data_IF_058455426284
#
_entry.id   IF_058455426284
#
_cell.length_a   1.000
_cell.length_b   1.000
_cell.length_c   1.000
_cell.angle_alpha   90.00
_cell.angle_beta   90.00
_cell.angle_gamma   90.00
#
_symmetry.space_group_name_H-M   'P 1'
#
loop_
_entity.id
_entity.type
_entity.pdbx_description
1 polymer ?
#
# COMPACT_ATOMS: atom_id res chain seq x y z
N UNK A 1 22.83 14.48 6.77
CA UNK A 1 22.44 13.45 7.14
C UNK A 1 20.53 13.40 6.82
N UNK A 2 20.70 12.20 6.24
CA UNK A 2 18.96 11.58 6.35
C UNK A 2 18.53 11.27 7.34
N UNK A 3 17.65 12.38 7.96
CA UNK A 3 16.49 12.02 8.91
C UNK A 3 15.22 11.27 8.70
N UNK A 4 14.91 10.53 9.61
CA UNK A 4 13.63 9.99 9.10
C UNK A 4 12.81 9.90 10.33
N UNK A 5 11.41 9.99 9.86
CA UNK A 5 10.67 10.16 10.86
C UNK A 5 9.16 9.48 10.60
N UNK A 6 8.81 9.24 11.01
CA UNK A 6 7.49 8.00 11.58
C UNK A 6 5.99 8.75 11.92
N UNK A 7 5.46 8.59 11.21
CA UNK A 7 4.16 8.94 11.18
C UNK A 7 3.00 7.71 11.57
N UNK A 8 2.37 7.93 12.55
CA UNK A 8 1.48 6.78 12.90
C UNK A 8 -0.01 7.74 13.95
N UNK A 9 -0.48 7.24 12.98
CA UNK A 9 -2.45 8.10 13.99
C UNK A 9 -1.86 9.55 14.16
N UNK A 10 -1.11 10.55 13.52
CA UNK A 10 -0.87 11.34 13.67
C UNK A 10 -0.05 12.01 14.97
N UNK A 11 0.74 10.54 15.66
CA UNK A 11 1.83 10.60 16.84
C UNK A 11 2.95 10.69 15.84
N UNK A 12 3.77 11.40 15.63
CA UNK A 12 5.63 11.61 15.27
C UNK A 12 6.51 10.80 16.06
N UNK A 13 7.49 9.88 15.79
CA UNK A 13 8.50 9.01 16.34
C UNK A 13 9.91 9.39 15.25
N UNK A 14 10.98 9.63 15.69
CA UNK A 14 12.35 9.79 15.43
C UNK A 14 13.17 8.79 15.63
N UNK A 15 13.49 7.81 14.96
CA UNK A 15 14.42 6.78 15.10
C UNK A 15 15.47 7.58 14.78
N UNK A 16 16.50 6.68 16.23
CA UNK A 16 17.90 7.28 16.45
C UNK A 16 19.01 6.89 15.44
N UNK A 17 19.86 6.89 14.86
CA UNK A 17 20.55 6.96 14.45
C UNK A 17 21.63 5.74 14.86
N UNK A 18 21.63 5.42 15.83
CA UNK A 18 22.88 4.63 16.55
C UNK A 18 21.97 3.16 16.83
N UNK A 19 20.93 3.36 17.44
CA UNK A 19 19.85 2.40 18.15
C UNK A 19 18.66 2.07 17.12
N UNK A 20 18.18 0.37 17.08
CA UNK A 20 17.32 0.18 16.86
C UNK A 20 15.84 0.20 17.26
N UNK A 21 15.13 0.76 16.11
CA UNK A 21 13.55 1.41 16.44
C UNK A 21 12.43 0.45 16.00
N UNK A 22 12.33 -0.22 17.16
CA UNK A 22 11.27 -1.65 16.69
C UNK A 22 9.93 -0.87 16.90
N UNK A 23 8.93 -1.94 15.72
CA UNK A 23 7.61 -1.58 16.06
C UNK A 23 6.40 -2.74 15.71
N UNK A 24 5.30 -2.52 16.99
CA UNK A 24 5.10 -3.71 17.22
C UNK A 24 3.94 -3.37 18.44
N UNK A 25 3.80 -4.58 18.94
CA UNK A 25 2.83 -4.68 20.15
C UNK A 25 3.35 -4.26 21.34
N UNK A 26 4.47 -4.57 21.68
CA UNK A 26 5.23 -4.06 22.46
C UNK A 26 6.83 -3.65 22.23
N UNK A 27 7.03 -2.47 21.71
CA UNK A 27 7.85 -1.70 20.97
C UNK A 27 7.92 -0.48 21.17
N UNK A 28 8.86 -0.10 20.74
CA UNK A 28 9.30 1.33 20.83
C UNK A 28 8.32 2.28 20.22
N UNK A 29 7.82 1.90 19.13
CA UNK A 29 6.01 2.25 18.62
C UNK A 29 5.22 1.03 18.67
N UNK A 30 4.51 1.33 19.97
CA UNK A 30 3.32 0.44 20.53
C UNK A 30 2.39 0.62 19.61
N UNK A 31 2.26 -0.32 18.86
CA UNK A 31 0.99 -0.15 17.53
C UNK A 31 -0.34 -0.18 17.74
N UNK A 32 -0.76 -1.12 18.81
CA UNK A 32 -1.97 -1.60 18.91
C UNK A 32 -2.11 -2.76 20.16
N UNK A 33 -2.52 -3.17 21.22
CA UNK A 33 -2.90 -4.25 21.98
C UNK A 33 -3.22 -5.81 20.88
N UNK A 34 -3.05 -5.62 19.70
CA UNK A 34 -3.43 -7.09 19.25
C UNK A 34 -3.06 -8.42 19.60
N UNK A 35 -3.64 -9.25 20.02
CA UNK A 35 -2.57 -10.34 20.02
C UNK A 35 -2.31 -11.40 19.09
N UNK A 36 -2.98 -11.21 18.00
CA UNK A 36 -2.18 -11.34 16.22
C UNK A 36 -0.99 -10.48 15.54
N UNK A 37 -0.70 -9.77 16.70
CA UNK A 37 0.54 -8.63 16.09
C UNK A 37 1.57 -9.20 17.25
N UNK A 38 2.48 -9.02 16.60
CA UNK A 38 3.75 -9.27 16.97
C UNK A 38 4.49 -8.17 17.88
N UNK A 39 5.24 -9.15 19.31
CA UNK A 39 5.55 -7.69 20.02
C UNK A 39 6.46 -7.16 19.20
N UNK A 40 7.89 -7.70 18.44
CA UNK A 40 8.25 -7.00 17.76
C UNK A 40 8.13 -7.38 16.10
N UNK A 41 7.48 -6.19 15.39
CA UNK A 41 7.13 -7.00 13.86
C UNK A 41 7.63 -6.03 13.35
N UNK A 42 8.13 -5.10 13.15
CA UNK A 42 9.03 -4.23 11.99
C UNK A 42 10.13 -3.49 13.46
N UNK A 43 11.46 -3.52 12.32
CA UNK A 43 13.04 -2.83 13.12
C UNK A 43 13.22 -1.98 11.73
N UNK A 44 13.33 -0.83 12.28
CA UNK A 44 14.03 0.30 11.68
C UNK A 44 15.50 0.71 12.15
N UNK A 45 16.73 0.43 11.42
CA UNK A 45 18.38 0.49 11.70
C UNK A 45 18.42 1.51 10.92
N UNK A 46 19.54 2.23 11.05
CA UNK A 46 20.33 2.88 9.97
C UNK A 46 21.71 2.56 10.45
N UNK A 47 22.20 1.71 8.89
CA UNK A 47 23.65 1.25 8.58
C UNK A 47 24.20 2.00 7.20
N UNK A 48 25.68 2.19 7.30
CA UNK A 48 26.11 2.71 5.77
C UNK A 48 25.02 4.34 5.65
N UNK A 49 24.91 4.89 6.15
CA UNK A 49 24.30 6.42 5.88
C UNK A 49 22.47 5.67 5.29
N UNK A 50 21.97 4.67 5.38
CA UNK A 50 20.52 4.35 4.23
C UNK A 50 19.95 3.56 5.65
N UNK A 51 18.76 4.07 6.29
CA UNK A 51 17.85 3.54 6.97
C UNK A 51 16.99 2.46 5.96
N UNK A 52 17.47 1.12 7.00
CA UNK A 52 16.82 -0.52 6.60
C UNK A 52 15.45 -0.54 7.62
N UNK A 53 14.53 -1.33 6.43
CA UNK A 53 13.54 -1.55 7.23
C UNK A 53 13.22 -3.12 7.46
N UNK A 54 13.56 -3.39 8.71
CA UNK A 54 13.52 -5.35 8.80
C UNK A 54 12.12 -5.69 9.09
N UNK A 55 11.55 -7.02 8.39
CA UNK A 55 10.44 -7.72 9.27
C UNK A 55 10.96 -8.77 10.34
N UNK A 56 10.96 -8.54 11.43
CA UNK A 56 11.99 -9.45 12.58
C UNK A 56 10.52 -10.17 13.46
N UNK A 57 9.39 -10.26 12.53
CA UNK A 57 8.31 -11.17 12.85
C UNK A 57 8.54 -12.78 12.20
N UNK A 58 7.01 -13.47 12.45
CA UNK A 58 7.65 -14.53 11.96
C UNK A 58 6.23 -15.68 11.14
N UNK A 59 5.53 -14.39 11.08
CA UNK A 59 4.17 -14.58 10.52
C UNK A 59 3.23 -13.74 9.42
N UNK A 60 3.49 -12.10 9.69
CA UNK A 60 3.00 -11.36 8.91
C UNK A 60 3.90 -10.90 7.94
N UNK A 61 3.41 -10.52 6.88
CA UNK A 61 4.30 -9.70 5.83
C UNK A 61 3.64 -8.26 5.70
N UNK A 62 4.49 -7.05 5.24
CA UNK A 62 4.38 -5.82 5.21
C UNK A 62 4.08 -5.49 3.37
N UNK A 63 2.97 -4.59 3.42
CA UNK A 63 3.26 -4.05 2.08
C UNK A 63 3.91 -2.87 2.13
N UNK A 64 4.74 -2.09 1.52
CA UNK A 64 5.46 -1.24 0.99
C UNK A 64 5.50 -0.50 0.55
N UNK A 65 4.93 0.95 0.46
CA UNK A 65 5.08 1.48 -1.08
C UNK A 65 5.19 2.66 -1.29
N UNK A 66 5.39 3.41 -2.47
CA UNK A 66 5.74 5.08 -2.31
C UNK A 66 4.73 5.63 -2.08
N UNK A 67 4.50 6.68 -1.61
CA UNK A 67 3.35 7.62 -2.05
C UNK A 67 2.19 8.12 -2.96
N UNK A 68 3.17 7.37 -3.92
CA UNK A 68 2.01 7.94 -5.43
C UNK A 68 1.29 5.94 -5.55
N UNK A 69 1.82 5.09 -5.11
CA UNK A 69 1.81 3.51 -5.20
C UNK A 69 2.15 3.48 -6.60
N UNK A 70 3.34 4.04 -7.46
CA UNK A 70 4.09 3.65 -8.57
C UNK A 70 4.85 2.98 -7.90
N UNK A 71 5.01 2.21 -6.78
CA UNK A 71 6.28 1.18 -6.70
C UNK A 71 5.56 0.90 -5.41
N UNK A 72 5.59 -0.87 -5.55
CA UNK A 72 4.92 -1.59 -4.31
C UNK A 72 6.10 -3.06 -4.02
N UNK A 73 6.20 -3.42 -2.83
CA UNK A 73 6.78 -4.24 -2.75
C UNK A 73 6.48 -5.26 -1.39
N UNK A 74 6.79 -6.41 -1.35
CA UNK A 74 6.05 -6.92 -0.24
C UNK A 74 7.57 -7.30 1.16
N UNK A 75 7.66 -7.30 2.28
CA UNK A 75 8.32 -7.50 3.08
C UNK A 75 7.93 -8.95 4.21
N UNK A 76 8.32 -9.68 3.70
CA UNK A 76 8.27 -11.20 4.05
C UNK A 76 8.86 -11.15 5.47
N UNK A 77 8.52 -12.58 6.11
CA UNK A 77 9.51 -12.88 7.37
C UNK A 77 11.06 -12.68 7.19
N UNK A 78 11.61 -12.27 8.09
CA UNK A 78 13.14 -12.19 8.23
C UNK A 78 14.11 -11.65 6.45
N UNK A 79 13.25 -10.38 5.54
CA UNK A 79 13.41 -10.01 4.71
C UNK A 79 13.31 -8.54 4.80
N UNK A 80 14.88 -7.69 4.67
CA UNK A 80 15.09 -5.73 4.79
C UNK A 80 14.91 -5.64 3.22
N UNK A 81 14.30 -4.28 3.58
CA UNK A 81 14.11 -3.29 2.24
C UNK A 81 15.00 -1.78 2.95
N UNK A 82 15.85 -1.07 1.96
CA UNK A 82 16.10 0.43 2.16
C UNK A 82 14.99 1.27 2.00
N UNK A 83 14.61 2.08 2.95
CA UNK A 83 14.09 2.88 3.24
C UNK A 83 14.46 3.89 2.00
N UNK A 84 13.79 4.19 0.75
CA UNK A 84 14.46 5.38 -0.25
C UNK A 84 13.87 6.49 -0.54
N UNK A 85 12.05 6.30 -0.47
CA UNK A 85 11.15 7.03 -1.21
C UNK A 85 11.27 8.09 0.15
N UNK A 86 10.32 9.72 -0.49
CA UNK A 86 10.63 10.79 0.51
C UNK A 86 9.10 10.24 1.72
N UNK A 87 7.98 9.85 0.84
CA UNK A 87 7.17 8.93 1.70
C UNK A 87 6.99 7.47 1.64
N UNK A 88 7.28 6.61 2.52
CA UNK A 88 7.42 5.20 2.29
C UNK A 88 5.77 5.01 2.89
N UNK A 89 4.85 4.04 2.68
CA UNK A 89 3.64 3.65 2.96
C UNK A 89 3.63 2.03 3.54
N UNK A 90 3.54 1.92 4.54
CA UNK A 90 3.68 0.53 5.22
C UNK A 90 2.69 0.14 5.56
N UNK A 91 2.11 -0.84 5.12
CA UNK A 91 0.63 -1.81 5.25
C UNK A 91 0.71 -2.90 5.79
N UNK A 92 0.02 -3.00 6.92
CA UNK A 92 -0.20 -4.95 6.90
C UNK A 92 -1.06 -5.20 8.03
N UNK A 93 -1.38 -6.48 8.06
CA UNK A 93 -2.79 -7.24 8.57
C UNK A 93 -2.56 -8.38 9.50
N UNK A 94 -2.96 -7.69 10.66
CA UNK A 94 -2.82 -8.75 11.86
C UNK A 94 -4.11 -9.15 12.53
N UNK A 95 -4.69 -10.36 12.29
CA UNK A 95 -5.82 -11.37 12.46
C UNK A 95 -6.95 -9.94 11.60
N UNK A 96 -8.10 -9.42 12.19
CA UNK A 96 -9.21 -8.50 11.54
C UNK A 96 -8.89 -7.40 11.49
N UNK A 97 -7.61 -6.60 11.57
CA UNK A 97 -6.96 -5.28 11.81
C UNK A 97 -6.10 -5.65 10.80
N UNK A 98 -6.00 -3.75 9.78
CA UNK A 98 -5.22 -3.47 8.99
C UNK A 98 -5.01 -1.88 9.90
N UNK A 99 -3.24 -1.73 9.47
CA UNK A 99 -2.57 -0.99 10.21
C UNK A 99 -1.68 0.03 9.27
N UNK A 100 -1.81 1.55 8.64
CA UNK A 100 -0.90 2.03 8.00
C UNK A 100 0.11 3.04 8.72
N UNK A 101 1.04 2.90 8.45
CA UNK A 101 1.68 4.00 8.77
C UNK A 101 2.71 4.58 7.93
N UNK A 102 3.21 5.53 8.07
CA UNK A 102 3.81 6.73 6.75
C UNK A 102 5.37 6.97 7.87
N UNK A 103 6.63 6.31 6.78
CA UNK A 103 7.80 6.78 6.80
C UNK A 103 8.31 8.13 6.45
N UNK A 104 8.69 9.27 6.33
CA UNK A 104 9.19 10.17 6.12
C UNK A 104 10.74 10.70 5.64
N UNK A 105 11.19 10.40 4.76
CA UNK A 105 12.65 10.55 4.64
C UNK A 105 13.37 11.92 4.10
N UNK A 106 13.92 12.51 4.76
CA UNK A 106 14.73 13.83 4.14
C UNK A 106 15.80 13.56 3.34
N UNK A 107 16.10 14.25 2.36
CA UNK A 107 16.63 13.76 1.33
C UNK A 107 16.86 12.54 0.55
N UNK A 108 15.84 12.30 0.71
CA UNK A 108 15.02 11.16 -0.27
C UNK A 108 16.11 10.71 -1.66
N UNK A 109 16.82 9.92 -1.71
CA UNK A 109 17.77 9.44 -3.33
C UNK A 109 17.06 8.70 -4.05
N UNK A 110 15.45 8.70 -4.14
CA UNK A 110 15.02 8.01 -5.31
C UNK A 110 14.47 9.48 -5.95
N UNK A 111 14.86 9.49 -7.08
CA UNK A 111 13.91 10.46 -8.48
C UNK A 111 13.14 9.42 -8.96
N UNK A 112 11.58 10.04 -9.55
CA UNK A 112 11.03 9.71 -10.18
C UNK A 112 11.65 9.94 -11.65
N UNK A 113 11.88 8.96 -12.81
CA UNK A 113 12.29 9.26 -13.72
C UNK A 113 11.54 9.27 -14.57
N UNK A 114 11.35 10.57 -14.86
CA UNK A 114 9.81 11.27 -16.03
C UNK A 114 10.66 10.93 -17.31
N UNK A 115 9.90 10.09 -18.33
CA UNK A 115 9.49 9.85 -19.62
C UNK A 115 9.34 11.30 -20.55
N UNK A 116 9.60 12.02 -20.94
CA UNK A 116 9.63 12.91 -21.38
C UNK A 116 8.96 11.81 -23.17
N UNK A 117 9.62 11.11 -23.69
CA UNK A 117 9.32 10.55 -24.66
C UNK A 117 7.99 10.38 -24.80
N UNK A 118 7.45 10.71 -25.90
CA UNK A 118 6.07 10.18 -26.49
C UNK A 118 6.87 9.03 -27.03
N UNK A 119 6.18 7.71 -26.67
CA UNK A 119 6.37 7.04 -26.81
C UNK A 119 6.31 6.17 -28.67
N UNK A 120 7.11 6.58 -29.53
CA UNK A 120 6.48 5.79 -30.56
C UNK A 120 6.71 4.94 -30.94
N UNK A 121 6.30 3.85 -29.92
CA UNK A 121 6.05 2.25 -29.70
C UNK A 121 4.56 2.01 -30.42
N UNK A 122 3.95 1.23 -31.20
CA UNK A 122 3.34 0.48 -30.80
C UNK A 122 2.88 -0.11 -29.60
N UNK A 123 1.65 0.16 -28.92
CA UNK A 123 1.46 -0.68 -27.60
C UNK A 123 2.18 -0.87 -26.34
N UNK A 124 2.86 -0.14 -25.57
CA UNK A 124 2.94 -0.87 -24.65
C UNK A 124 1.82 0.24 -23.50
N UNK A 125 0.89 -0.58 -22.48
CA UNK A 125 -0.72 0.15 -21.83
C UNK A 125 -0.28 1.24 -21.65
N UNK A 126 -0.64 2.11 -22.22
CA UNK A 126 -0.89 3.65 -21.71
C UNK A 126 -1.32 3.56 -20.33
N UNK A 127 -1.27 4.88 -19.35
CA UNK A 127 -2.20 4.87 -18.56
C UNK A 127 -3.46 5.20 -18.61
N UNK A 128 -4.15 4.40 -18.89
CA UNK A 128 -5.57 3.95 -18.73
C UNK A 128 -6.52 5.02 -17.46
N UNK A 129 -6.97 5.90 -18.77
CA UNK A 129 -7.67 7.37 -17.79
C UNK A 129 -9.10 6.48 -17.77
N UNK A 130 -9.32 6.13 -16.63
CA UNK A 130 -11.12 6.23 -16.44
C UNK A 130 -11.49 7.26 -15.86
N UNK A 131 -13.31 7.33 -16.55
CA UNK A 131 -14.13 8.33 -15.56
C UNK A 131 -14.43 8.04 -14.75
N UNK A 132 -14.94 9.61 -13.83
CA UNK A 132 -15.65 9.16 -12.18
C UNK A 132 -16.79 7.77 -12.24
N UNK A 133 -17.23 7.61 -12.81
CA UNK A 133 -18.20 7.22 -13.17
C UNK A 133 -17.57 5.31 -13.56
N UNK A 134 -16.62 5.37 -14.28
CA UNK A 134 -15.78 4.22 -14.63
C UNK A 134 -15.31 3.84 -13.28
N UNK A 135 -14.56 4.60 -12.61
CA UNK A 135 -13.70 4.23 -11.24
C UNK A 135 -15.34 3.85 -10.09
N UNK A 136 -16.35 4.36 -9.87
CA UNK A 136 -17.32 4.32 -9.14
C UNK A 136 -17.64 2.72 -8.99
N UNK A 137 -17.49 2.36 -10.47
CA UNK A 137 -18.40 0.44 -11.19
C UNK A 137 -16.81 -0.29 -10.83
N UNK A 138 -15.62 0.38 -10.96
CA UNK A 138 -14.72 -0.71 -10.54
C UNK A 138 -14.61 -0.91 -8.92
N UNK A 139 -14.84 0.15 -8.66
CA UNK A 139 -14.50 0.33 -6.75
C UNK A 139 -16.10 -0.55 -6.64
N UNK A 140 -16.99 -0.35 -7.27
CA UNK A 140 -18.18 -1.43 -6.58
C UNK A 140 -18.36 -2.63 -6.57
N UNK A 141 -17.31 -3.17 -7.87
CA UNK A 141 -17.05 -4.89 -8.28
C UNK A 141 -15.73 -5.29 -6.96
N UNK A 142 -14.83 -4.07 -7.22
CA UNK A 142 -13.54 -4.82 -6.39
C UNK A 142 -13.55 -4.93 -5.19
N UNK A 143 -14.94 -3.88 -4.20
CA UNK A 143 -14.71 -3.62 -3.10
C UNK A 143 -15.19 -4.74 -1.93
N UNK A 144 -15.18 -5.95 -1.98
CA UNK A 144 -15.32 -7.03 -1.32
C UNK A 144 -13.37 -7.25 -1.01
N UNK A 145 -12.65 -7.48 -1.85
CA UNK A 145 -11.14 -7.69 -3.02
C UNK A 145 -10.33 -6.42 -2.05
N UNK A 146 -10.85 -5.02 -2.04
CA UNK A 146 -10.16 -4.06 -1.54
C UNK A 146 -9.92 -4.03 0.30
N UNK A 147 -11.53 -4.67 0.93
CA UNK A 147 -11.94 -4.69 2.30
C UNK A 147 -11.11 -5.85 2.89
N UNK A 148 -10.60 -6.72 2.31
CA UNK A 148 -10.14 -8.04 2.52
C UNK A 148 -8.89 -8.82 1.86
N UNK A 149 -8.19 -9.02 3.01
CA UNK A 149 -6.62 -9.49 1.98
C UNK A 149 -7.36 -11.09 2.21
N UNK A 150 -7.30 -11.87 1.01
CA UNK A 150 -7.76 -13.04 0.55
C UNK A 150 -8.83 -13.61 -0.27
N UNK A 151 -10.06 -12.09 -0.76
CA UNK A 151 -10.81 -12.16 -1.08
C UNK A 151 -10.77 -12.98 -2.00
N UNK A 152 -11.50 -14.14 -2.47
CA UNK A 152 -11.90 -14.80 -3.93
C UNK A 152 -12.57 -14.12 -5.06
N UNK A 153 -12.36 -14.90 -6.34
CA UNK A 153 -13.29 -14.01 -7.25
C UNK A 153 -14.77 -14.38 -6.94
N UNK A 154 -15.08 -15.55 -6.49
CA UNK A 154 -16.26 -15.98 -5.86
C UNK A 154 -17.24 -15.05 -5.34
N UNK A 155 -16.13 -14.17 -4.30
CA UNK A 155 -16.95 -12.91 -3.77
C UNK A 155 -17.29 -11.26 -4.50
N UNK A 156 -16.68 -11.49 -5.48
CA UNK A 156 -17.06 -10.09 -6.74
C UNK A 156 -18.61 -10.30 -6.79
N UNK A 157 -19.42 -9.30 -6.40
CA UNK A 157 -20.67 -9.23 -6.50
C UNK A 157 -21.32 -9.41 -7.96
N UNK A 158 -22.35 -9.49 -7.86
CA UNK A 158 -23.15 -10.04 -9.42
C UNK A 158 -23.49 -8.66 -9.67
N UNK A 159 -23.31 -7.97 -11.50
CA UNK A 159 -23.53 -7.04 -12.45
C UNK A 159 -24.72 -6.30 -11.88
N UNK A 160 -26.05 -6.32 -11.23
CA UNK A 160 -27.41 -6.44 -10.95
C UNK A 160 -26.86 -5.78 -9.23
N UNK A 161 -26.63 -6.95 -8.37
CA UNK A 161 -26.08 -6.16 -7.17
C UNK A 161 -25.50 -4.86 -6.83
N UNK A 162 -24.37 -5.17 -8.00
CA UNK A 162 -23.08 -3.92 -8.16
C UNK A 162 -24.12 -2.46 -8.69
N UNK A 163 -24.97 -2.77 -9.31
CA UNK A 163 -25.55 -1.84 -10.21
C UNK A 163 -26.79 -0.98 -9.08
N UNK A 164 -27.13 -2.00 -8.28
CA UNK A 164 -28.26 -1.59 -6.85
C UNK A 164 -27.50 -0.91 -6.17
N UNK A 165 -26.31 -1.11 -6.06
CA UNK A 165 -25.47 -0.52 -4.79
C UNK A 165 -25.14 0.54 -5.05
N UNK A 166 -24.87 1.12 -6.45
CA UNK A 166 -24.35 2.30 -6.74
C UNK A 166 -26.28 3.47 -7.22
N UNK A 167 -26.77 2.84 -7.18
CA UNK A 167 -28.46 3.45 -7.47
C UNK A 167 -28.46 3.46 -9.14
N UNK A 168 -27.40 2.37 -9.65
CA UNK A 168 -28.06 2.63 -11.62
C UNK A 168 -28.42 1.52 -11.80
N UNK A 169 -29.45 1.75 -13.32
CA UNK A 169 -30.14 0.71 -13.95
C UNK A 169 -29.19 -0.54 -14.32
N UNK A 170 -29.36 -1.71 -14.29
CA UNK A 170 -28.38 -2.53 -14.55
C UNK A 170 -27.58 -2.56 -16.17
N UNK A 171 -28.62 -2.05 -17.09
CA UNK A 171 -28.48 -2.04 -18.54
C UNK A 171 -27.66 -0.64 -18.67
N UNK A 172 -27.40 0.45 -17.71
CA UNK A 172 -26.61 1.61 -17.53
C UNK A 172 -25.15 1.02 -17.05
N UNK A 173 -24.86 0.27 -16.31
CA UNK A 173 -23.65 -0.87 -15.27
C UNK A 173 -23.08 -1.47 -16.21
N UNK A 174 -24.29 -2.33 -17.05
CA UNK A 174 -23.55 -3.18 -18.14
C UNK A 174 -22.88 -2.32 -19.39
N UNK A 175 -23.51 -1.52 -20.08
CA UNK A 175 -22.68 -0.82 -20.67
C UNK A 175 -21.66 0.17 -20.49
N UNK A 176 -21.71 0.13 -19.15
CA UNK A 176 -20.56 1.17 -18.87
C UNK A 176 -19.47 0.42 -18.54
N UNK A 177 -19.52 -1.21 -18.04
CA UNK A 177 -18.45 -1.78 -18.13
C UNK A 177 -18.18 -2.55 -18.82
N UNK A 178 -18.46 -2.74 -20.22
CA UNK A 178 -18.59 -3.43 -21.44
C UNK A 178 -16.85 -2.00 -22.00
N UNK A 179 -17.56 -0.97 -21.89
CA UNK A 179 -16.59 0.68 -21.95
C UNK A 179 -15.63 0.58 -21.01
N UNK A 180 -15.14 -0.37 -19.82
CA UNK A 180 -14.21 -0.26 -19.17
C UNK A 180 -13.56 -1.40 -19.50
N UNK A 181 -14.46 -2.45 -19.72
CA UNK A 181 -13.04 -3.75 -20.32
C UNK A 181 -12.69 -3.22 -22.24
N UNK A 182 -13.02 -2.58 -23.00
CA UNK A 182 -13.18 -2.25 -24.37
C UNK A 182 -11.60 -1.24 -24.32
N UNK A 183 -10.94 -1.17 -22.59
CA UNK A 183 -10.06 -0.10 -22.40
C UNK A 183 -8.93 -0.84 -21.66
N UNK A 184 -9.10 -1.71 -21.25
CA UNK A 184 -8.20 -2.83 -20.96
C UNK A 184 -7.58 -3.53 -22.10
#
# INVERSE_FOLDING_TARGET
MTELAIDYCGEWFKPSLDEPFDIGREADLSVDDNPYLHRRFLRITHVDGIWWLSNVGSLISATICDASGGVQSWLSPGNRLPIVFKTTTIVFTAGPTTYELLAHLEGSPYQEVLTDDPLIGETTIGVISFTTSQKQLIVALCEPMLKRDGAGLSEIPSTAEAAKRLGWATTRFNRKLDNVCDKL
#
